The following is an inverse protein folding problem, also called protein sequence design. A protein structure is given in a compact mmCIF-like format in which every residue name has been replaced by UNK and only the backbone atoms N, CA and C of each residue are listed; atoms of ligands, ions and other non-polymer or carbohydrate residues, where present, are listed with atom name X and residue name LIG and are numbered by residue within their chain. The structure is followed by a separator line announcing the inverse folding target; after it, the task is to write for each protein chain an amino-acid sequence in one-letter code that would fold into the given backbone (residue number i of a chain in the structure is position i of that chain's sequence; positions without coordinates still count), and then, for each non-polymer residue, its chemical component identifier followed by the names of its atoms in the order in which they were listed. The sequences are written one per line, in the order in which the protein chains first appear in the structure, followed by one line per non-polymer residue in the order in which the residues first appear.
data_IF_489113693580
#
_entry.id   IF_489113693580
#
_cell.length_a   1.000
_cell.length_b   1.000
_cell.length_c   1.000
_cell.angle_alpha   90.00
_cell.angle_beta   90.00
_cell.angle_gamma   90.00
#
_symmetry.space_group_name_H-M   'P 1'
#
loop_
_entity.id
_entity.type
_entity.pdbx_description
1 polymer ?
#
# COMPACT_ATOMS: atom_id res chain seq x y z
N UNK A 1 0.84 -10.61 -16.79
CA UNK A 1 0.94 -9.76 -16.10
C UNK A 1 1.64 -9.90 -14.73
N UNK A 2 2.98 -9.54 -14.67
CA UNK A 2 3.37 -9.19 -13.64
C UNK A 2 3.12 -8.34 -12.78
N UNK A 3 2.67 -8.33 -11.39
CA UNK A 3 2.54 -7.58 -10.18
C UNK A 3 3.34 -6.38 -9.77
N UNK A 4 4.26 -6.62 -10.14
CA UNK A 4 5.59 -5.67 -10.00
C UNK A 4 5.34 -4.61 -11.36
N UNK A 5 5.40 -5.18 -12.54
CA UNK A 5 4.93 -4.38 -13.51
C UNK A 5 3.81 -3.31 -13.70
N UNK A 6 2.51 -3.75 -12.78
CA UNK A 6 1.67 -3.02 -12.59
C UNK A 6 1.88 -2.03 -11.44
N UNK A 7 2.25 -2.64 -10.18
CA UNK A 7 2.82 -1.77 -9.03
C UNK A 7 3.53 -0.58 -9.60
N UNK A 8 4.77 -0.89 -10.02
CA UNK A 8 5.73 -0.57 -10.01
C UNK A 8 6.42 0.47 -8.96
N UNK A 9 5.73 0.80 -8.20
CA UNK A 9 6.09 1.51 -6.89
C UNK A 9 4.68 1.95 -6.29
N UNK A 10 4.94 1.98 -4.86
CA UNK A 10 4.06 1.74 -3.41
C UNK A 10 4.49 2.81 -2.65
N UNK A 11 3.30 4.05 -2.54
CA UNK A 11 3.10 4.79 -1.97
C UNK A 11 2.14 4.80 -0.91
N UNK A 12 2.69 5.11 -0.03
CA UNK A 12 1.78 4.60 1.55
C UNK A 12 1.64 5.99 2.69
N UNK A 13 0.40 6.78 2.29
CA UNK A 13 0.45 8.40 3.29
C UNK A 13 0.02 7.75 4.89
N UNK A 14 0.46 8.00 5.73
CA UNK A 14 0.35 7.96 7.21
C UNK A 14 -0.53 8.81 7.89
N UNK A 15 -1.49 8.94 8.57
CA UNK A 15 -1.81 10.27 9.37
C UNK A 15 -1.92 10.20 10.88
N UNK A 16 -1.51 10.94 11.62
CA UNK A 16 -1.63 10.78 13.00
C UNK A 16 -2.40 11.97 13.48
N UNK A 17 -3.33 11.91 14.40
CA UNK A 17 -4.05 12.32 15.23
C UNK A 17 -3.41 13.61 15.84
N UNK A 18 -3.81 15.15 15.72
CA UNK A 18 -3.30 15.70 16.94
C UNK A 18 -3.19 16.15 18.24
N UNK A 19 -3.90 15.14 18.87
CA UNK A 19 -4.07 14.93 20.04
C UNK A 19 -2.48 13.40 20.58
N UNK A 20 -1.78 12.65 19.41
CA UNK A 20 -0.88 12.26 19.40
C UNK A 20 0.44 12.90 19.28
N UNK A 21 0.05 13.34 18.01
CA UNK A 21 1.80 13.53 17.20
C UNK A 21 0.96 15.26 16.89
N UNK A 22 1.54 16.60 17.75
CA UNK A 22 0.88 17.64 17.11
C UNK A 22 1.44 18.59 15.86
N UNK A 23 2.87 18.02 16.11
CA UNK A 23 3.40 18.68 15.24
C UNK A 23 3.90 17.80 13.79
N UNK A 24 3.86 16.45 13.79
CA UNK A 24 3.90 15.59 13.03
C UNK A 24 2.68 14.80 12.63
N UNK A 25 1.38 15.82 11.55
CA UNK A 25 0.54 14.94 11.06
C UNK A 25 0.46 14.15 9.89
N UNK A 26 1.90 13.92 9.08
CA UNK A 26 1.59 12.91 8.39
C UNK A 26 3.23 12.27 8.01
N UNK A 27 3.09 10.57 8.04
CA UNK A 27 3.86 10.24 7.11
C UNK A 27 3.97 9.54 5.62
N UNK A 28 5.07 9.94 4.73
CA UNK A 28 4.93 9.32 3.80
C UNK A 28 6.00 8.30 3.98
N UNK A 29 5.52 7.37 2.78
CA UNK A 29 7.01 5.80 3.11
C UNK A 29 6.63 5.47 1.65
N UNK A 30 7.73 5.42 0.76
CA UNK A 30 7.45 5.44 -0.17
C UNK A 30 8.98 3.85 -0.29
N UNK A 31 7.88 2.41 -1.01
CA UNK A 31 8.29 1.77 -1.40
C UNK A 31 8.90 1.81 -2.72
N UNK A 32 10.24 1.87 -3.30
CA UNK A 32 10.87 1.55 -4.64
C UNK A 32 10.50 -0.20 -5.60
N UNK A 33 10.96 -0.02 -6.53
CA UNK A 33 10.16 -1.30 -7.21
C UNK A 33 11.08 -2.49 -6.73
N UNK A 34 12.32 -2.13 -6.72
CA UNK A 34 13.26 -3.12 -6.79
C UNK A 34 13.21 -4.07 -5.05
N UNK A 35 12.61 -2.86 -4.25
CA UNK A 35 12.21 -3.33 -2.64
C UNK A 35 10.95 -4.50 -2.65
N UNK A 36 10.05 -4.08 -3.49
CA UNK A 36 8.64 -4.61 -3.68
C UNK A 36 8.45 -5.97 -4.13
N UNK A 37 9.41 -6.34 -4.81
CA UNK A 37 9.47 -7.63 -5.48
C UNK A 37 9.66 -9.09 -4.09
N UNK A 38 10.37 -8.39 -3.27
CA UNK A 38 10.86 -9.07 -1.87
C UNK A 38 9.55 -9.25 -0.90
N UNK A 39 8.99 -8.02 -0.85
CA UNK A 39 7.44 -8.20 -0.10
C UNK A 39 6.52 -8.89 -0.66
N UNK A 40 6.08 -9.02 -1.93
CA UNK A 40 5.19 -9.74 -3.08
C UNK A 40 5.77 -11.27 -2.97
N UNK A 41 6.91 -11.47 -2.67
CA UNK A 41 7.71 -13.00 -2.71
C UNK A 41 7.38 -13.63 -1.23
N UNK A 42 7.93 -12.67 -0.29
CA UNK A 42 7.28 -12.92 1.01
C UNK A 42 5.90 -12.86 1.43
N UNK A 43 4.99 -12.45 0.89
CA UNK A 43 3.28 -12.88 0.90
C UNK A 43 3.02 -14.34 -0.05
N UNK A 44 3.66 -14.17 -0.92
CA UNK A 44 3.48 -15.81 -1.68
C UNK A 44 4.09 -17.01 -0.65
N UNK A 45 4.99 -17.32 0.16
CA UNK A 45 5.74 -18.56 0.39
C UNK A 45 5.33 -19.06 2.01
N UNK A 46 4.38 -17.91 2.56
CA UNK A 46 3.36 -18.59 3.69
C UNK A 46 2.59 -19.58 3.54
N UNK A 47 3.48 -20.35 4.20
CA UNK A 47 2.83 -21.97 4.61
C UNK A 47 0.94 -21.82 5.76
N UNK A 48 -0.18 -21.81 4.63
CA UNK A 48 -1.44 -21.53 5.26
C UNK A 48 -2.34 -20.41 5.94
N UNK A 49 -1.26 -19.73 5.85
CA UNK A 49 -1.88 -18.20 6.65
C UNK A 49 -1.62 -17.15 5.47
N UNK A 50 -2.68 -16.90 4.77
CA UNK A 50 -2.67 -15.84 3.57
C UNK A 50 -2.08 -14.65 4.48
N UNK A 51 -0.64 -14.24 4.47
CA UNK A 51 -0.35 -13.16 4.69
C UNK A 51 -0.40 -12.16 3.13
N UNK A 52 -1.77 -11.42 3.54
CA UNK A 52 -1.79 -10.15 2.54
C UNK A 52 -0.50 -8.82 2.41
N UNK A 53 -0.14 -9.11 1.14
CA UNK A 53 1.33 -7.94 1.53
C UNK A 53 1.03 -7.01 2.20
N UNK A 54 0.47 -6.27 2.42
CA UNK A 54 -0.07 -5.74 3.68
C UNK A 54 0.20 -5.72 5.14
N UNK A 55 0.12 -7.09 5.37
CA UNK A 55 0.41 -7.77 6.33
C UNK A 55 1.94 -8.11 6.43
N UNK A 56 2.81 -7.92 5.28
CA UNK A 56 3.95 -8.13 5.06
C UNK A 56 4.55 -6.84 5.40
N UNK A 57 4.24 -5.69 4.72
CA UNK A 57 4.66 -4.28 5.16
C UNK A 57 4.60 -4.16 6.20
N UNK A 58 3.46 -4.47 7.10
CA UNK A 58 3.01 -3.73 8.55
C UNK A 58 3.92 -4.35 9.43
N UNK A 59 4.12 -5.75 9.22
CA UNK A 59 5.53 -6.20 10.40
C UNK A 59 6.42 -5.98 9.68
N UNK A 60 7.35 -5.57 8.85
CA UNK A 60 8.27 -5.04 8.44
C UNK A 60 8.48 -3.36 8.79
N UNK A 61 7.24 -2.51 9.02
CA UNK A 61 7.47 -1.32 9.62
C UNK A 61 7.40 -1.41 10.96
N UNK A 62 7.03 -2.34 11.63
CA UNK A 62 7.11 -2.70 12.99
C UNK A 62 7.96 -3.10 13.45
N UNK A 63 8.57 -4.20 13.06
CA UNK A 63 10.15 -4.26 13.13
C UNK A 63 11.20 -3.68 13.05
N UNK A 64 11.32 -2.50 12.18
CA UNK A 64 12.44 -1.72 11.48
C UNK A 64 12.22 -0.23 11.71
N UNK A 65 11.19 0.27 12.02
CA UNK A 65 10.63 1.62 12.61
C UNK A 65 9.86 1.49 13.95
N UNK A 66 10.04 0.74 14.50
CA UNK A 66 9.04 0.20 16.06
C UNK A 66 7.30 1.04 15.69
N UNK A 67 6.91 0.82 15.03
CA UNK A 67 5.52 1.20 14.60
C UNK A 67 4.85 0.64 14.46
N UNK A 68 3.85 -0.27 15.52
CA UNK A 68 2.88 -0.87 15.76
C UNK A 68 1.65 0.06 15.01
N UNK A 69 1.12 -1.15 13.35
CA UNK A 69 0.52 -0.74 12.38
C UNK A 69 -0.08 -1.80 12.13
N UNK A 70 -1.81 -1.26 12.24
CA UNK A 70 -2.76 -2.51 11.18
C UNK A 70 -3.26 -1.98 10.27
N UNK A 71 -2.65 -2.99 9.12
CA UNK A 71 -3.57 -2.25 7.52
C UNK A 71 -4.87 -3.38 7.41
N UNK A 72 -4.95 -4.61 7.74
CA UNK A 72 -6.34 -5.37 7.71
C UNK A 72 -7.46 -4.74 7.46
N UNK A 73 -7.22 -2.86 7.86
CA UNK A 73 -8.67 -2.47 7.87
C UNK A 73 -10.18 -3.09 8.86
N UNK A 74 -9.28 -4.00 9.45
CA UNK A 74 -10.02 -4.73 11.15
C UNK A 74 -10.63 -3.49 12.04
N UNK A 75 -11.56 -3.43 12.37
CA UNK A 75 -12.29 -2.97 13.52
C UNK A 75 -11.13 -2.54 14.69
N UNK A 76 -10.87 -1.48 14.95
CA UNK A 76 -9.76 -1.20 16.11
C UNK A 76 -10.26 -1.93 17.38
N UNK A 77 -9.25 -3.30 17.55
CA UNK A 77 -9.28 -3.94 18.51
C UNK A 77 -9.13 -3.74 19.83
N UNK A 78 -8.53 -2.45 20.19
CA UNK A 78 -8.33 -1.74 21.45
C UNK A 78 -8.29 -0.22 21.29
N UNK A 79 -10.22 -0.14 22.19
CA UNK A 79 -9.89 1.60 22.70
C UNK A 79 -8.51 2.04 23.37
N UNK A 80 -8.55 3.18 22.25
CA UNK A 80 -6.83 3.81 22.35
C UNK A 80 -5.53 3.33 21.84
N UNK A 81 -4.96 2.20 21.51
CA UNK A 81 -3.88 2.01 20.88
C UNK A 81 -3.62 2.20 19.17
N UNK A 82 -4.16 2.82 18.71
CA UNK A 82 -4.37 3.08 16.84
C UNK A 82 -4.51 4.13 16.95
N UNK A 83 -3.32 4.78 17.06
CA UNK A 83 -3.10 6.39 16.98
C UNK A 83 -2.54 6.75 15.35
N UNK A 84 -1.94 5.59 14.74
CA UNK A 84 -1.69 5.96 13.39
C UNK A 84 -2.58 5.12 12.29
N UNK A 85 -3.55 6.12 11.39
CA UNK A 85 -4.42 5.78 10.30
C UNK A 85 -3.64 5.81 8.80
N UNK A 86 -4.07 4.61 8.41
CA UNK A 86 -3.68 4.95 6.71
C UNK A 86 -4.64 5.65 6.03
N UNK A 87 -3.99 6.80 5.65
CA UNK A 87 -4.47 7.70 4.98
C UNK A 87 -4.78 7.51 3.64
N UNK A 88 -3.96 6.95 2.70
CA UNK A 88 -3.66 6.60 1.10
C UNK A 88 -3.08 5.68 1.24
N UNK A 89 -3.30 4.75 0.07
CA UNK A 89 -2.15 4.22 -1.11
C UNK A 89 -2.54 4.44 -2.50
N UNK A 90 -1.15 4.84 -2.79
CA UNK A 90 -1.16 4.81 -4.25
C UNK A 90 0.22 3.87 -5.14
N UNK A 91 -0.27 3.19 -6.27
CA UNK A 91 0.49 2.95 -7.12
C UNK A 91 0.73 2.99 -8.14
N UNK A 92 1.55 2.59 -9.41
CA UNK A 92 1.16 2.75 -10.55
C UNK A 92 0.23 2.43 -11.49
N UNK A 93 -1.07 1.36 -10.38
CA UNK A 93 -2.01 0.89 -11.03
C UNK A 93 -3.17 2.09 -10.95
N UNK A 94 -3.59 1.91 -9.39
CA UNK A 94 -4.10 2.87 -8.63
C UNK A 94 -3.68 3.62 -7.30
N UNK A 95 -4.86 4.35 -6.99
CA UNK A 95 -5.15 5.15 -5.88
C UNK A 95 -6.25 5.12 -5.09
N UNK A 96 -5.78 4.53 -3.59
CA UNK A 96 -7.15 4.84 -2.48
C UNK A 96 -6.97 5.78 -1.63
N UNK A 97 -7.64 6.50 -1.63
CA UNK A 97 -7.59 7.82 -0.34
C UNK A 97 -8.80 6.79 0.62
N UNK A 98 -8.08 7.38 2.23
CA UNK A 98 -8.95 6.99 3.50
C UNK A 98 -10.12 7.47 3.47
N UNK A 99 -10.97 8.30 2.33
CA UNK A 99 -12.34 8.83 2.72
C UNK A 99 -13.03 7.59 1.47
N UNK A 100 -12.41 6.35 1.24
CA UNK A 100 -13.14 5.42 0.14
C UNK A 100 -12.86 5.94 -1.68
N UNK A 101 -12.22 7.22 -1.74
CA UNK A 101 -12.23 7.19 -3.24
C UNK A 101 -11.33 6.51 -3.48
N UNK A 102 -11.59 5.19 -4.64
CA UNK A 102 -10.64 4.72 -5.10
C UNK A 102 -10.50 5.82 -6.44
N UNK A 103 -9.47 5.32 -7.04
CA UNK A 103 -8.82 6.19 -9.19
C UNK A 103 -8.06 4.95 -9.47
N UNK A 104 -8.67 4.06 -10.54
CA UNK A 104 -7.31 3.17 -11.21
C UNK A 104 -6.84 4.10 -12.27
N UNK A 105 -5.69 4.03 -12.64
CA UNK A 105 -4.72 4.70 -13.39
C UNK A 105 -3.90 3.69 -14.31
N UNK A 106 -4.30 2.72 -14.11
CA UNK A 106 -3.82 2.17 -15.12
C UNK A 106 -4.46 2.03 -16.57
N UNK A 107 -4.48 2.53 -17.49
CA UNK A 107 -4.73 2.83 -19.27
C UNK A 107 -4.30 1.08 -19.41
N UNK A 108 -5.41 0.39 -20.57
CA UNK A 108 -5.23 -1.07 -20.72
C UNK A 108 -4.06 -0.24 -22.47
N UNK A 109 -2.98 -0.96 -22.39
CA UNK A 109 -2.30 -0.43 -23.82
C UNK A 109 -3.39 0.15 -25.33
N UNK A 110 -3.25 1.14 -25.31
CA UNK A 110 -4.16 0.83 -26.96
C UNK A 110 -3.62 0.46 -28.06
N UNK A 111 -4.21 -0.35 -28.04
CA UNK A 111 -4.00 -1.56 -29.60
C UNK A 111 -3.82 -0.67 -30.53
N UNK A 112 -2.37 -1.03 -31.15
CA UNK A 112 -2.19 -0.68 -32.41
C UNK A 112 -3.47 -0.24 -32.93
N UNK A 113 -3.70 0.93 -33.47
CA UNK A 113 -4.47 1.35 -34.65
C UNK A 113 -3.87 0.09 -36.10
N UNK A 114 -4.51 -0.42 -36.78
CA UNK A 114 -4.72 -0.96 -37.51
C UNK A 114 -4.94 0.02 -38.81
N UNK A 115 -3.92 0.23 -39.23
CA UNK A 115 -3.98 1.44 -40.49
C UNK A 115 -4.00 0.23 -41.70
N UNK A 116 -5.52 0.01 -41.88
CA UNK A 116 -5.50 -0.60 -43.18
C UNK A 116 -5.87 0.18 -44.31
N UNK A 117 -5.30 0.54 -44.94
CA UNK A 117 -5.42 1.38 -46.07
C UNK A 117 -4.74 0.40 -47.37
N UNK A 118 -5.48 -0.13 -47.82
CA UNK A 118 -5.45 -0.54 -49.40
C UNK A 118 -6.84 -0.45 -50.42
#
# INVERSE_FOLDING_TARGET
MNAVEIVKELHLTLSFPASVAPDLRTLNITVPRESLSGFLDASNDGAGTELDVLGVISAYLEEHLAMKFDLSGAEPTHKGQDYVRLARIACGGFVLGGDGKLKLVAAPPAGENDDSDT
#
